data_IF_539117544718
#
_entry.id   IF_539117544718
#
_cell.length_a   1.000
_cell.length_b   1.000
_cell.length_c   1.000
_cell.angle_alpha   90.00
_cell.angle_beta   90.00
_cell.angle_gamma   90.00
#
_symmetry.space_group_name_H-M   'P 1'
#
loop_
_entity.id
_entity.type
_entity.pdbx_description
1 polymer ?
#
# COMPACT_ATOMS: atom_id res chain seq x y z
N UNK A 1 9.22 -8.02 -45.63
CA UNK A 1 9.06 -8.41 -44.43
C UNK A 1 9.86 -8.42 -42.93
N UNK A 2 9.45 -6.93 -43.13
CA UNK A 2 10.06 -6.07 -42.13
C UNK A 2 8.98 -5.42 -41.20
N UNK A 3 7.48 -5.21 -41.83
CA UNK A 3 6.51 -4.48 -41.18
C UNK A 3 6.28 -5.42 -40.02
N UNK A 4 6.16 -6.87 -39.76
CA UNK A 4 5.73 -7.41 -38.75
C UNK A 4 6.48 -8.07 -37.61
N UNK A 5 8.18 -7.09 -37.55
CA UNK A 5 8.71 -7.51 -36.05
C UNK A 5 8.93 -6.18 -35.69
N UNK A 6 8.41 -4.75 -36.14
CA UNK A 6 8.05 -3.54 -35.80
C UNK A 6 7.09 -3.17 -35.14
N UNK A 7 5.75 -4.22 -35.73
CA UNK A 7 4.58 -4.12 -34.82
C UNK A 7 4.53 -5.05 -32.96
N UNK A 8 5.26 -5.80 -33.21
CA UNK A 8 5.52 -6.83 -31.93
C UNK A 8 6.42 -6.31 -30.98
N UNK A 9 7.33 -5.52 -31.70
CA UNK A 9 8.38 -4.55 -30.28
C UNK A 9 7.46 -3.84 -30.07
N UNK A 10 6.65 -2.74 -30.58
CA UNK A 10 6.33 -1.67 -30.48
C UNK A 10 5.58 -2.37 -29.32
N UNK A 11 3.78 -3.21 -29.54
CA UNK A 11 3.06 -3.73 -28.70
C UNK A 11 3.98 -4.82 -27.20
N UNK A 12 4.81 -5.16 -27.10
CA UNK A 12 5.80 -5.43 -26.19
C UNK A 12 6.00 -4.21 -25.24
N UNK A 13 6.62 -3.10 -25.71
CA UNK A 13 7.04 -2.18 -25.17
C UNK A 13 5.72 -0.90 -24.86
N UNK A 14 4.66 -0.82 -24.86
CA UNK A 14 2.72 -0.50 -24.47
C UNK A 14 2.65 -1.50 -23.34
N UNK A 15 2.98 -2.48 -23.52
CA UNK A 15 2.65 -3.57 -22.57
C UNK A 15 3.56 -3.63 -21.32
N UNK A 16 5.07 -3.19 -21.49
CA UNK A 16 5.89 -2.88 -20.05
C UNK A 16 5.38 -1.46 -19.62
N UNK A 17 5.09 -0.53 -20.38
CA UNK A 17 5.24 1.03 -19.78
C UNK A 17 3.42 0.99 -18.98
N UNK A 18 2.60 -0.43 -19.42
CA UNK A 18 1.72 -0.13 -19.14
C UNK A 18 1.47 -0.94 -17.50
N UNK A 19 2.59 -1.96 -17.47
CA UNK A 19 2.85 -2.79 -16.60
C UNK A 19 3.87 -2.19 -15.17
N UNK A 20 4.54 -1.33 -15.44
CA UNK A 20 5.16 0.06 -14.74
C UNK A 20 4.11 0.90 -14.12
N UNK A 21 3.16 1.38 -15.02
CA UNK A 21 2.39 2.51 -14.15
C UNK A 21 1.29 1.97 -13.14
N UNK A 22 0.63 0.79 -13.72
CA UNK A 22 0.09 -0.16 -12.59
C UNK A 22 0.49 -0.43 -11.22
N UNK A 23 2.00 -0.71 -11.84
CA UNK A 23 2.81 -0.98 -10.56
C UNK A 23 3.24 0.14 -9.69
N UNK A 24 3.12 1.47 -10.12
CA UNK A 24 3.09 2.22 -9.47
C UNK A 24 2.24 3.16 -8.97
N UNK A 25 0.97 2.70 -9.53
CA UNK A 25 -0.40 3.09 -9.34
C UNK A 25 -0.38 2.49 -7.64
N UNK A 26 -0.44 1.39 -7.92
CA UNK A 26 -0.12 0.66 -6.60
C UNK A 26 0.06 0.40 -5.51
N UNK A 27 1.58 0.47 -5.43
CA UNK A 27 2.61 1.50 -4.86
C UNK A 27 2.29 2.58 -3.97
N UNK A 28 1.76 3.54 -4.69
CA UNK A 28 1.24 4.93 -4.21
C UNK A 28 0.17 4.60 -3.48
N UNK A 29 -1.29 3.81 -4.12
CA UNK A 29 -2.12 3.39 -3.18
C UNK A 29 -2.36 2.97 -1.96
N UNK A 30 -1.04 1.84 -1.71
CA UNK A 30 -0.54 1.01 -0.95
C UNK A 30 0.35 1.98 0.55
N UNK A 31 1.15 2.56 -0.41
CA UNK A 31 1.66 3.86 0.76
C UNK A 31 0.67 5.15 1.03
N UNK A 32 -0.07 5.16 0.63
CA UNK A 32 -1.17 6.68 1.41
C UNK A 32 -1.98 6.15 1.82
N UNK A 33 -2.87 4.58 1.61
CA UNK A 33 -3.88 3.76 2.69
C UNK A 33 -2.79 3.40 4.17
N UNK A 34 -1.43 3.30 3.52
CA UNK A 34 -0.64 2.98 5.10
C UNK A 34 -0.55 4.20 6.00
N UNK A 35 0.26 5.11 5.48
CA UNK A 35 0.28 6.50 6.02
C UNK A 35 -1.12 7.18 6.60
N UNK A 36 -2.38 6.99 6.04
CA UNK A 36 -3.30 7.03 6.80
C UNK A 36 -3.82 6.46 7.94
N UNK A 37 -3.30 5.05 7.85
CA UNK A 37 -3.81 4.32 9.20
C UNK A 37 -2.76 4.62 10.33
N UNK A 38 -1.36 4.87 9.59
CA UNK A 38 -0.18 5.25 10.82
C UNK A 38 -0.80 6.24 11.81
N UNK A 39 -1.52 7.39 10.99
CA UNK A 39 -1.91 8.39 11.71
C UNK A 39 -3.10 8.62 12.25
N UNK A 40 -4.33 7.79 12.14
CA UNK A 40 -5.39 7.41 12.83
C UNK A 40 -5.08 6.64 13.97
N UNK A 41 -3.81 5.50 13.80
CA UNK A 41 -3.42 4.58 15.03
C UNK A 41 -2.87 5.84 16.23
N UNK A 42 -2.30 6.76 15.81
CA UNK A 42 -1.46 8.04 16.36
C UNK A 42 -2.83 8.86 17.45
N UNK A 43 -3.77 9.18 16.13
CA UNK A 43 -5.00 9.90 17.08
C UNK A 43 -5.20 8.97 18.11
N UNK A 44 -6.14 7.58 17.76
CA UNK A 44 -6.43 6.85 18.44
C UNK A 44 -5.71 6.62 19.80
N UNK A 45 -4.55 6.22 19.95
CA UNK A 45 -3.70 6.25 21.46
C UNK A 45 -3.21 7.96 21.64
N UNK A 46 -3.23 8.71 21.46
CA UNK A 46 -3.60 10.20 21.78
C UNK A 46 -5.30 10.14 22.43
N UNK A 47 -6.04 10.10 22.37
CA UNK A 47 -7.36 10.21 22.54
C UNK A 47 -8.11 9.12 23.71
N UNK A 48 -6.63 8.29 24.02
CA UNK A 48 -7.16 6.90 25.26
C UNK A 48 -8.39 7.52 26.07
N UNK A 49 -8.56 8.73 26.86
CA UNK A 49 -8.85 9.14 28.42
C UNK A 49 -10.77 9.31 27.63
N UNK A 50 -10.64 10.31 26.48
CA UNK A 50 -11.37 10.51 25.92
C UNK A 50 -12.78 9.39 25.48
N UNK A 51 -11.52 8.47 24.36
CA UNK A 51 -12.41 7.25 23.98
C UNK A 51 -13.04 6.59 25.26
N UNK A 52 -12.13 6.38 26.28
CA UNK A 52 -12.50 5.45 27.46
C UNK A 52 -13.77 6.22 27.97
N UNK A 53 -13.69 7.60 28.38
CA UNK A 53 -14.56 8.17 29.16
C UNK A 53 -15.98 8.36 28.25
N UNK A 54 -16.35 8.06 27.00
CA UNK A 54 -16.88 8.12 25.99
C UNK A 54 -17.85 6.62 25.85
N UNK A 55 -17.19 5.72 26.09
CA UNK A 55 -17.67 4.39 26.26
C UNK A 55 -18.18 4.31 27.86
N UNK A 56 -17.45 5.23 29.04
CA UNK A 56 -18.46 4.75 30.24
C UNK A 56 -19.59 5.69 30.37
N UNK A 57 -19.88 6.68 29.19
CA UNK A 57 -21.03 7.39 29.09
C UNK A 57 -22.14 7.08 28.78
N UNK A 58 -22.12 6.08 27.95
CA UNK A 58 -22.90 4.47 27.59
C UNK A 58 -23.44 3.27 28.69
N UNK A 59 -22.78 3.43 30.02
CA UNK A 59 -23.03 2.43 31.33
C UNK A 59 -21.87 1.36 31.42
N UNK A 60 -21.36 1.84 30.91
CA UNK A 60 -19.84 0.78 30.93
C UNK A 60 -18.94 1.08 32.11
N UNK A 61 -18.65 -0.03 32.49
CA UNK A 61 -17.44 0.08 33.51
C UNK A 61 -15.98 0.88 33.37
N UNK A 62 -15.25 1.39 34.17
CA UNK A 62 -13.59 1.55 33.32
C UNK A 62 -13.21 0.32 32.71
N UNK A 63 -13.23 -0.72 33.67
CA UNK A 63 -12.57 -2.00 33.20
C UNK A 63 -12.90 -2.57 31.44
N UNK A 64 -14.55 -2.64 31.15
CA UNK A 64 -14.67 -2.82 30.23
C UNK A 64 -14.93 -1.74 29.33
N UNK A 65 -14.44 -0.58 29.56
CA UNK A 65 -14.06 0.65 28.43
C UNK A 65 -12.75 0.46 28.11
N UNK A 66 -11.92 0.09 28.67
CA UNK A 66 -10.54 -0.17 29.15
C UNK A 66 -10.04 -1.09 28.06
N UNK A 67 -10.83 -2.39 28.07
CA UNK A 67 -10.67 -3.50 27.39
C UNK A 67 -11.36 -3.32 25.72
N UNK A 68 -12.53 -2.68 25.51
CA UNK A 68 -12.77 -1.88 24.14
C UNK A 68 -11.67 -1.53 23.28
N UNK A 69 -11.25 -0.07 24.11
CA UNK A 69 -10.30 0.44 23.88
C UNK A 69 -8.79 -0.01 23.23
N UNK A 70 -8.07 -0.90 24.30
CA UNK A 70 -7.32 -2.02 24.55
C UNK A 70 -7.23 -2.72 23.09
N UNK A 71 -8.52 -3.07 22.80
CA UNK A 71 -8.63 -4.42 21.53
C UNK A 71 -8.96 -3.63 20.31
N UNK A 72 -9.70 -2.29 20.04
CA UNK A 72 -9.30 -1.61 18.94
C UNK A 72 -8.08 -0.96 18.63
N UNK A 73 -7.02 -0.74 19.70
CA UNK A 73 -5.57 -0.54 19.29
C UNK A 73 -4.98 -1.49 19.16
N UNK A 74 -5.64 -2.79 19.84
CA UNK A 74 -4.71 -4.08 18.75
C UNK A 74 -5.09 -4.39 17.53
N UNK A 75 -6.76 -4.39 17.17
CA UNK A 75 -6.82 -4.71 15.37
C UNK A 75 -6.35 -3.25 14.48
N UNK A 76 -6.31 -2.11 15.39
CA UNK A 76 -5.60 -0.95 14.24
C UNK A 76 -3.83 -1.33 14.16
N UNK A 77 -2.86 -1.99 15.14
CA UNK A 77 -2.05 -2.30 14.98
C UNK A 77 -1.61 -3.29 14.13
N UNK A 78 -2.67 -4.05 14.17
CA UNK A 78 -2.80 -5.73 13.12
C UNK A 78 -2.84 -5.06 11.58
N UNK A 79 -3.96 -4.19 11.33
CA UNK A 79 -4.38 -4.04 10.17
C UNK A 79 -3.07 -3.30 9.64
N UNK A 80 -2.76 -2.80 10.49
CA UNK A 80 -1.71 -1.68 9.93
C UNK A 80 0.09 -2.45 9.47
N UNK A 81 -0.16 -3.55 10.65
CA UNK A 81 0.97 -4.39 9.83
C UNK A 81 0.62 -5.50 8.39
N UNK A 82 -0.84 -5.41 8.01
CA UNK A 82 -0.78 -6.09 7.07
C UNK A 82 -0.49 -5.25 5.75
N UNK A 83 -0.70 -3.85 6.13
CA UNK A 83 -0.52 -3.12 4.86
C UNK A 83 0.69 -2.51 5.01
N UNK A 84 1.82 -2.81 5.68
CA UNK A 84 3.38 -2.72 6.21
C UNK A 84 3.74 -3.76 4.82
N UNK A 85 3.14 -4.68 5.10
CA UNK A 85 3.40 -6.16 4.13
C UNK A 85 2.95 -5.96 2.54
N UNK A 86 2.33 -5.15 2.21
CA UNK A 86 1.27 -5.01 1.10
C UNK A 86 2.18 -3.70 0.50
N UNK A 87 2.67 -2.89 0.98
CA UNK A 87 3.62 -1.82 0.49
C UNK A 87 4.83 -2.16 0.11
N UNK A 88 5.34 -3.11 0.58
CA UNK A 88 6.51 -3.80 0.63
C UNK A 88 6.42 -4.72 -0.46
N UNK A 89 5.19 -5.62 -0.86
CA UNK A 89 5.03 -6.32 -2.20
C UNK A 89 5.10 -4.91 -3.05
N UNK A 90 4.29 -4.12 -2.98
CA UNK A 90 3.80 -3.28 -4.09
C UNK A 90 5.17 -2.41 -4.89
N UNK A 91 6.41 -2.32 -3.66
CA UNK A 91 7.75 -1.52 -4.00
C UNK A 91 8.04 -2.71 -4.64
N UNK A 92 8.19 -3.84 -4.48
CA UNK A 92 9.08 -5.18 -5.42
C UNK A 92 8.15 -5.07 -6.80
N UNK A 93 6.91 -5.15 -6.63
CA UNK A 93 6.42 -5.45 -8.00
C UNK A 93 7.05 -4.10 -9.15
N UNK A 94 6.55 -3.00 -8.18
CA UNK A 94 7.13 -1.33 -9.07
C UNK A 94 8.90 -1.69 -9.71
N UNK A 95 9.72 -2.18 -8.35
CA UNK A 95 11.37 -2.51 -8.83
C UNK A 95 11.04 -3.35 -10.29
N UNK A 96 10.72 -4.24 -10.02
CA UNK A 96 10.33 -5.14 -10.96
C UNK A 96 10.19 -4.83 -12.29
N UNK A 97 8.98 -4.45 -12.55
CA UNK A 97 8.46 -3.48 -13.45
C UNK A 97 9.46 -2.12 -14.16
N UNK A 98 10.47 -1.61 -12.86
CA UNK A 98 11.49 -0.57 -13.85
C UNK A 98 12.49 -1.38 -14.39
N UNK A 99 12.80 -2.56 -13.93
CA UNK A 99 13.92 -3.45 -14.14
C UNK A 99 13.60 -3.84 -15.82
N UNK A 100 12.53 -4.48 -15.54
CA UNK A 100 11.83 -5.13 -17.07
C UNK A 100 11.67 -3.95 -18.13
N UNK A 101 11.35 -2.74 -17.41
CA UNK A 101 11.45 -1.70 -18.73
C UNK A 101 12.72 -1.16 -19.07
N UNK A 102 13.82 -1.42 -18.27
CA UNK A 102 15.20 -0.76 -18.83
C UNK A 102 15.77 -1.69 -19.39
N UNK A 103 15.37 -3.34 -19.10
CA UNK A 103 16.19 -4.27 -19.93
C UNK A 103 15.45 -3.97 -21.20
N UNK A 104 14.86 -4.26 -21.29
CA UNK A 104 13.61 -3.56 -23.04
C UNK A 104 14.30 -2.65 -23.24
N UNK A 105 14.62 -1.37 -22.91
CA UNK A 105 15.13 0.26 -23.71
C UNK A 105 17.10 -0.23 -23.70
N UNK A 106 17.37 -1.46 -23.10
CA UNK A 106 18.23 -0.94 -23.44
C UNK A 106 19.17 -2.21 -24.54
N UNK A 107 18.25 -3.07 -25.03
CA UNK A 107 17.96 -4.40 -25.43
C UNK A 107 17.61 -3.65 -27.18
N UNK A 108 16.64 -2.60 -26.94
CA UNK A 108 16.29 -1.68 -28.31
C UNK A 108 17.74 -0.29 -28.18
N UNK A 109 18.88 -0.21 -27.82
CA UNK A 109 19.93 0.73 -28.04
C UNK A 109 20.99 -0.38 -28.96
N UNK A 110 20.59 -1.57 -28.17
CA UNK A 110 22.01 -2.37 -29.14
C UNK A 110 21.37 -2.85 -30.96
N UNK A 111 20.21 -2.77 -30.76
CA UNK A 111 19.98 -3.33 -32.36
C UNK A 111 19.66 -1.86 -33.56
#
# INVERSE_FOLDING_TARGET
MDQDLSDVTQDRGQALREQLRQAADRLTRARYIYDYGEKNLDVLRNSREAFINSLRNTGLSYYEAKIKYDNCVEDQEYHLKSLDVEVDYAQRLYQRAVADMQDSADLARQD
#
